data_IF_355937909186
#
_entry.id   IF_355937909186
#
_cell.length_a   1.000
_cell.length_b   1.000
_cell.length_c   1.000
_cell.angle_alpha   90.00
_cell.angle_beta   90.00
_cell.angle_gamma   90.00
#
_symmetry.space_group_name_H-M   'P 1'
#
loop_
_entity.id
_entity.type
_entity.pdbx_description
1 polymer ?
#
# COMPACT_ATOMS: atom_id res chain seq x y z
N UNK A 1 -17.27 -6.79 9.40
CA UNK A 1 -17.36 -6.08 8.59
C UNK A 1 -18.05 -6.65 7.14
N UNK A 2 -19.11 -5.82 6.98
CA UNK A 2 -19.36 -6.16 5.90
C UNK A 2 -19.27 -5.76 4.41
N UNK A 3 -18.44 -4.84 4.62
CA UNK A 3 -17.55 -4.05 3.52
C UNK A 3 -16.53 -2.94 3.80
N UNK A 4 -15.23 -2.98 3.27
CA UNK A 4 -14.09 -2.26 3.46
C UNK A 4 -13.54 -1.58 2.88
N UNK A 5 -13.23 -0.58 2.36
CA UNK A 5 -13.03 0.94 1.83
C UNK A 5 -11.76 1.29 1.88
N UNK A 6 -10.88 0.82 0.83
CA UNK A 6 -9.39 1.98 1.25
C UNK A 6 -9.34 3.40 0.50
N UNK A 7 -8.98 3.99 1.78
CA UNK A 7 -8.41 5.10 0.66
C UNK A 7 -7.23 6.47 1.05
N UNK A 8 -6.58 7.05 0.16
CA UNK A 8 -5.21 7.26 0.03
C UNK A 8 -4.66 8.21 -0.92
N UNK A 9 -3.32 8.46 -0.97
CA UNK A 9 -2.57 9.05 -1.91
C UNK A 9 -1.69 8.01 -2.53
N UNK A 10 -1.64 7.83 -3.64
CA UNK A 10 -0.31 7.36 -4.57
C UNK A 10 0.26 8.04 -4.76
N UNK A 11 1.78 7.88 -3.96
CA UNK A 11 3.18 8.67 -4.31
C UNK A 11 3.93 7.38 -4.42
N UNK A 12 5.31 7.72 -5.23
CA UNK A 12 6.57 6.65 -4.80
C UNK A 12 6.96 6.25 -3.36
N UNK A 13 7.35 5.77 -2.95
CA UNK A 13 7.84 5.31 -1.34
C UNK A 13 9.00 4.54 -1.69
N UNK A 14 10.00 5.02 -0.99
CA UNK A 14 11.40 4.66 -0.80
C UNK A 14 11.75 3.16 -0.43
N UNK A 15 11.00 2.50 -0.02
CA UNK A 15 11.16 1.09 -0.16
C UNK A 15 10.05 -0.13 -0.20
N UNK A 16 8.66 0.53 -0.34
CA UNK A 16 7.26 0.31 -0.85
C UNK A 16 6.96 -0.06 -2.35
N UNK A 17 7.89 0.32 -3.24
CA UNK A 17 6.89 0.74 -4.30
C UNK A 17 6.37 2.14 -4.40
N UNK A 18 5.21 2.20 -4.11
CA UNK A 18 4.22 3.38 -3.75
C UNK A 18 3.58 3.50 -2.89
N UNK A 19 2.95 4.46 -2.38
CA UNK A 19 2.01 4.48 -1.36
C UNK A 19 0.64 3.67 -1.77
N UNK A 20 -0.84 4.05 -0.73
CA UNK A 20 -1.82 3.94 -1.64
C UNK A 20 -2.19 2.31 -0.80
N UNK A 21 -3.51 2.20 -1.40
CA UNK A 21 -4.51 1.09 -1.68
C UNK A 21 -3.50 0.06 -0.22
N UNK A 22 -3.08 -1.03 -0.63
CA UNK A 22 -2.74 -2.48 0.45
C UNK A 22 -2.09 -1.47 1.68
N UNK A 23 -1.40 -0.51 1.66
CA UNK A 23 -0.58 0.27 3.06
C UNK A 23 -1.57 0.81 3.86
N UNK A 24 -2.98 0.75 3.43
CA UNK A 24 -4.07 1.31 4.67
C UNK A 24 -4.74 0.11 5.48
N UNK A 25 -3.74 -1.14 5.12
CA UNK A 25 -3.84 -2.47 5.45
C UNK A 25 -3.06 -2.23 6.42
N UNK A 26 -1.66 -2.86 5.65
CA UNK A 26 -0.47 -2.99 6.79
C UNK A 26 0.87 -1.96 5.87
N UNK A 27 0.92 -1.21 6.83
CA UNK A 27 1.09 -0.90 7.90
C UNK A 27 -0.22 0.17 8.98
N UNK A 28 -1.01 0.36 7.79
CA UNK A 28 -1.73 1.21 8.34
C UNK A 28 -2.99 1.11 9.77
N UNK A 29 -3.33 -0.40 9.93
CA UNK A 29 -4.15 -0.88 11.15
C UNK A 29 -3.59 -1.94 11.45
N UNK A 30 -2.40 -2.91 11.17
CA UNK A 30 -1.75 -3.81 12.19
C UNK A 30 -1.04 -3.50 13.48
N UNK A 31 -1.16 -4.52 14.06
CA UNK A 31 -0.57 -4.45 15.22
C UNK A 31 1.51 -4.68 14.93
N UNK A 32 2.23 -4.16 16.31
CA UNK A 32 3.26 -3.20 15.76
C UNK A 32 4.27 -4.62 15.18
N UNK A 33 3.98 -5.92 16.11
CA UNK A 33 4.89 -6.98 15.38
C UNK A 33 4.68 -7.00 14.22
N UNK A 34 3.93 -7.16 13.49
CA UNK A 34 3.50 -7.55 11.94
C UNK A 34 4.48 -6.34 11.35
N UNK A 35 3.87 -4.98 11.97
CA UNK A 35 4.78 -3.58 11.17
C UNK A 35 5.92 -3.92 10.96
N UNK A 36 7.24 -4.72 12.29
CA UNK A 36 8.53 -4.62 12.36
C UNK A 36 8.86 -5.80 11.55
N UNK A 37 8.46 -6.92 11.26
CA UNK A 37 8.41 -8.04 10.73
C UNK A 37 8.43 -7.20 9.15
N UNK A 38 7.42 -6.63 8.42
CA UNK A 38 7.25 -6.27 6.96
C UNK A 38 8.53 -5.29 6.96
N UNK A 39 8.76 -4.16 8.06
CA UNK A 39 9.55 -3.68 7.56
C UNK A 39 10.77 -3.85 7.96
N UNK A 40 10.86 -4.58 8.61
CA UNK A 40 12.47 -5.83 8.13
C UNK A 40 13.15 -6.05 7.11
N UNK A 41 12.06 -6.04 6.26
CA UNK A 41 12.29 -6.34 4.78
C UNK A 41 12.64 -5.60 3.76
N UNK A 42 13.10 -4.17 4.12
CA UNK A 42 13.66 -2.97 3.75
C UNK A 42 14.34 -2.93 3.10
N UNK A 43 15.39 -4.20 3.87
CA UNK A 43 16.68 -3.70 3.05
C UNK A 43 16.68 -4.74 1.64
N UNK A 44 15.95 -5.32 1.61
CA UNK A 44 16.04 -6.55 0.31
C UNK A 44 16.55 -5.41 -1.33
N UNK A 45 17.04 -6.25 -1.63
CA UNK A 45 17.47 -5.12 -3.13
C UNK A 45 16.21 -4.99 -3.65
N UNK A 46 15.19 -5.67 -3.96
CA UNK A 46 13.75 -5.08 -4.37
C UNK A 46 12.89 -4.06 -3.68
N UNK A 47 13.61 -3.82 -2.57
CA UNK A 47 12.31 -2.94 -2.10
C UNK A 47 12.90 -1.51 -2.48
N UNK A 48 12.67 -0.74 -3.35
CA UNK A 48 12.91 0.36 -3.90
C UNK A 48 12.29 0.85 -4.25
N UNK A 49 11.86 2.65 -4.29
CA UNK A 49 10.88 3.35 -4.93
C UNK A 49 10.27 2.94 -6.39
N UNK A 50 9.44 2.98 -6.54
CA UNK A 50 8.65 2.37 -8.38
C UNK A 50 8.31 0.93 -8.33
N UNK A 51 9.04 0.34 -7.64
CA UNK A 51 9.17 -1.57 -7.81
C UNK A 51 8.36 -2.08 -7.11
N UNK A 52 6.84 -2.43 -7.21
CA UNK A 52 6.55 -3.95 -6.80
C UNK A 52 6.85 -4.90 -7.42
N UNK A 53 7.28 -5.40 -7.95
CA UNK A 53 7.51 -6.71 -8.26
C UNK A 53 8.95 -7.52 -7.86
N UNK A 54 8.90 -8.66 -7.46
CA UNK A 54 9.56 -9.22 -6.37
C UNK A 54 9.99 -8.01 -5.58
N UNK A 55 9.24 -7.37 -4.83
CA UNK A 55 9.54 -6.17 -3.90
C UNK A 55 8.99 -7.14 -2.45
N UNK A 56 9.24 -7.89 -1.49
CA UNK A 56 8.44 -8.72 -0.67
C UNK A 56 7.73 -7.92 0.40
N UNK A 57 8.40 -6.26 0.71
CA UNK A 57 7.52 -5.05 1.28
C UNK A 57 6.06 -5.01 0.75
N UNK A 58 5.86 -5.15 -0.49
CA UNK A 58 4.28 -4.78 -0.99
C UNK A 58 3.91 -6.45 -1.41
N UNK A 59 4.66 -7.21 -1.47
CA UNK A 59 4.04 -8.33 -1.30
C UNK A 59 3.15 -9.02 -0.37
N UNK A 60 3.96 -8.68 0.86
CA UNK A 60 3.32 -8.91 2.19
C UNK A 60 1.80 -7.91 2.29
N UNK A 61 2.23 -6.79 2.28
CA UNK A 61 1.23 -5.55 2.05
C UNK A 61 0.09 -6.06 1.59
N UNK A 62 0.34 -6.77 0.28
CA UNK A 62 -1.03 -7.02 -0.80
C UNK A 62 -1.57 -7.84 -0.66
N UNK A 63 -0.92 -9.19 -0.02
CA UNK A 63 -1.61 -10.64 0.94
C UNK A 63 -2.21 -10.33 2.06
N UNK A 64 -1.77 -9.26 2.83
CA UNK A 64 -2.29 -8.72 4.02
C UNK A 64 -4.05 -8.18 3.77
N UNK A 65 -3.79 -6.89 2.73
CA UNK A 65 -5.15 -6.54 2.21
C UNK A 65 -6.23 -7.88 1.49
N UNK A 66 -5.44 -8.45 0.50
CA UNK A 66 -6.26 -9.73 0.05
C UNK A 66 -7.23 -10.83 1.08
N UNK A 67 -5.88 -10.67 2.02
CA UNK A 67 -7.13 -11.84 3.41
C UNK A 67 -7.50 -10.92 3.98
N UNK A 68 -7.49 -9.59 4.46
CA UNK A 68 -8.84 -9.13 5.08
C UNK A 68 -10.00 -8.59 4.37
N UNK A 69 -9.91 -9.24 2.89
CA UNK A 69 -10.94 -8.89 1.29
C UNK A 69 -11.35 -7.07 1.66
N UNK A 70 -9.97 -6.68 1.23
CA UNK A 70 -10.93 -4.71 0.72
C UNK A 70 -11.50 -5.06 -0.41
N UNK A 71 -12.47 -5.06 -0.65
CA UNK A 71 -13.83 -4.78 -1.39
C UNK A 71 -13.35 -3.43 -2.40
N UNK A 72 -13.45 -2.51 -1.94
CA UNK A 72 -12.92 -1.09 -3.12
C UNK A 72 -11.72 -0.66 -2.79
N UNK A 73 -10.65 0.28 -3.25
CA UNK A 73 -9.96 1.48 -3.08
C UNK A 73 -10.13 2.64 -3.89
N UNK A 74 -9.81 3.82 -3.06
CA UNK A 74 -10.04 4.67 -4.23
C UNK A 74 -8.94 5.73 -3.46
N UNK A 75 -8.11 6.21 -4.56
CA UNK A 75 -6.66 6.43 -4.10
C UNK A 75 -6.30 8.25 -5.17
N UNK A 76 -6.21 8.85 -4.63
CA UNK A 76 -5.69 10.34 -5.61
C UNK A 76 -4.43 10.09 -5.87
N UNK A 77 -3.76 10.80 -7.08
CA UNK A 77 -2.53 11.06 -7.16
C UNK A 77 -2.24 12.30 -7.34
N UNK A 78 -1.35 13.63 -6.57
CA UNK A 78 -1.34 14.37 -6.23
C UNK A 78 0.01 15.31 -6.83
N UNK A 79 0.04 16.65 -6.92
CA UNK A 79 1.64 17.41 -7.59
C UNK A 79 1.70 17.42 -6.22
N UNK A 80 3.27 18.10 -6.38
CA UNK A 80 4.29 18.85 -5.86
C UNK A 80 3.54 19.98 -4.20
N UNK A 81 1.81 20.72 -5.46
CA UNK A 81 1.48 21.49 -4.22
C UNK A 81 0.00 20.36 -3.13
N UNK A 82 0.14 19.16 -3.50
CA UNK A 82 -0.64 18.63 -2.43
C UNK A 82 -2.37 18.74 -3.16
N UNK A 83 -2.31 19.19 -4.83
CA UNK A 83 -3.39 18.96 -5.62
C UNK A 83 -4.03 17.52 -6.10
N UNK A 84 -4.97 17.24 -6.76
CA UNK A 84 -5.58 16.00 -6.81
C UNK A 84 -5.54 16.16 -8.24
N UNK A 85 -4.54 15.61 -8.53
CA UNK A 85 -4.41 15.43 -10.20
C UNK A 85 -4.98 14.47 -11.14
N UNK A 86 -5.84 13.04 -9.85
CA UNK A 86 -5.99 12.55 -11.03
C UNK A 86 -6.57 11.50 -9.44
N UNK A 87 -8.03 10.53 -10.00
CA UNK A 87 -8.37 9.72 -8.98
C UNK A 87 -7.86 8.61 -9.75
N UNK A 88 -7.96 7.41 -8.58
CA UNK A 88 -7.49 6.20 -9.51
C UNK A 88 -8.26 4.97 -8.38
N UNK A 89 -8.69 4.03 -8.89
CA UNK A 89 -9.69 3.32 -8.42
C UNK A 89 -10.19 1.79 -8.51
N UNK A 90 -9.87 1.17 -7.76
CA UNK A 90 -10.28 -0.29 -7.91
C UNK A 90 -11.19 -1.25 -7.55
N UNK A 91 -11.84 -1.52 -7.89
CA UNK A 91 -12.61 -3.20 -7.07
C UNK A 91 -12.00 -4.18 -7.03
N UNK A 92 -12.05 -4.82 -6.00
CA UNK A 92 -11.72 -5.88 -5.45
C UNK A 92 -10.18 -6.34 -5.40
N UNK A 93 -9.52 -6.89 -4.09
CA UNK A 93 -7.98 -6.97 -4.44
C UNK A 93 -7.88 -8.56 -5.06
#
# INVERSE_FOLDING_TARGET
MDFIITTGVIVPHYFAGFSGGRKSILPGICGRKTIETNHSKMVHPNARAGNLKGNSVHEEMQEAAEKIGVDFNINVVTDENHQNNRNCSRENY
#
